data_IF_064312655810
#
_entry.id   IF_064312655810
#
_cell.length_a   1.000
_cell.length_b   1.000
_cell.length_c   1.000
_cell.angle_alpha   90.00
_cell.angle_beta   90.00
_cell.angle_gamma   90.00
#
_symmetry.space_group_name_H-M   'P 1'
#
loop_
_entity.id
_entity.type
_entity.pdbx_description
1 polymer ?
#
# COMPACT_ATOMS: atom_id res chain seq x y z
N UNK A 1 4.59 10.65 0.77
CA UNK A 1 3.84 12.37 0.32
C UNK A 1 2.25 11.73 1.31
N UNK A 2 1.51 12.94 1.65
CA UNK A 2 0.09 12.62 2.27
C UNK A 2 -0.70 12.23 1.06
N UNK A 3 -1.62 11.05 2.50
CA UNK A 3 -2.96 11.04 1.34
C UNK A 3 -3.93 11.69 0.45
N UNK A 4 -3.61 13.04 1.32
CA UNK A 4 -4.67 13.96 -0.03
C UNK A 4 -4.06 14.36 -0.73
N UNK A 5 -2.85 14.62 -0.38
CA UNK A 5 -1.95 14.78 -2.48
C UNK A 5 -2.26 14.16 -3.57
N UNK A 6 -1.84 12.78 -2.81
CA UNK A 6 -2.11 12.03 -4.08
C UNK A 6 -3.28 11.28 -4.65
N UNK A 7 -4.30 11.46 -3.59
CA UNK A 7 -5.70 11.81 -4.10
C UNK A 7 -6.04 13.15 -4.91
N UNK A 8 -5.64 13.86 -4.99
CA UNK A 8 -5.46 15.02 -5.75
C UNK A 8 -4.85 14.93 -7.15
N UNK A 9 -3.83 14.17 -6.61
CA UNK A 9 -3.11 13.70 -7.87
C UNK A 9 -3.77 13.10 -8.83
N UNK A 10 -4.55 12.11 -8.15
CA UNK A 10 -4.95 10.90 -8.63
C UNK A 10 -6.34 11.50 -9.22
N UNK A 11 -7.16 12.63 -8.62
CA UNK A 11 -8.28 13.37 -9.51
C UNK A 11 -7.64 14.30 -10.76
N UNK A 12 -6.44 14.82 -10.64
CA UNK A 12 -5.90 15.24 -11.48
C UNK A 12 -5.39 14.65 -13.01
N UNK A 13 -5.22 13.15 -12.61
CA UNK A 13 -5.06 12.15 -13.89
C UNK A 13 -6.48 11.48 -14.45
N UNK A 14 -7.16 11.32 -13.33
CA UNK A 14 -8.58 10.86 -14.17
C UNK A 14 -9.50 12.12 -14.44
N UNK A 15 -9.53 12.94 -13.87
CA UNK A 15 -10.28 14.56 -14.63
C UNK A 15 -11.57 14.84 -13.25
N UNK A 16 -11.25 13.89 -12.42
CA UNK A 16 -12.81 14.04 -11.38
C UNK A 16 -12.83 13.21 -10.37
N UNK A 17 -13.53 13.75 -9.38
CA UNK A 17 -13.31 12.77 -8.06
C UNK A 17 -14.63 11.50 -8.12
N UNK A 18 -15.84 12.30 -8.63
CA UNK A 18 -16.44 11.00 -9.10
C UNK A 18 -16.19 10.10 -10.13
N UNK A 19 -14.69 10.44 -11.34
CA UNK A 19 -14.41 9.33 -12.10
C UNK A 19 -13.32 8.70 -10.89
N UNK A 20 -12.30 9.01 -10.36
CA UNK A 20 -11.65 8.43 -9.05
C UNK A 20 -12.84 7.32 -8.37
N UNK A 21 -13.92 7.76 -7.83
CA UNK A 21 -15.01 7.00 -6.97
C UNK A 21 -15.27 5.78 -7.38
N UNK A 22 -15.72 6.01 -9.27
CA UNK A 22 -15.96 4.87 -10.43
C UNK A 22 -14.69 3.65 -10.37
N UNK A 23 -13.65 4.31 -10.46
CA UNK A 23 -12.79 3.52 -10.52
C UNK A 23 -12.19 2.86 -9.55
N UNK A 24 -12.69 2.83 -8.25
CA UNK A 24 -12.01 2.47 -7.16
C UNK A 24 -13.04 1.83 -6.86
N UNK A 25 -14.67 1.66 -7.26
CA UNK A 25 -15.57 0.62 -6.66
C UNK A 25 -16.09 1.34 -4.87
N UNK A 26 -16.29 2.91 -5.07
CA UNK A 26 -16.81 3.40 -3.94
C UNK A 26 -17.44 4.74 -4.33
N UNK A 27 -18.29 4.68 -2.90
CA UNK A 27 -19.52 6.22 -3.36
C UNK A 27 -18.91 7.30 -3.18
N UNK A 28 -19.11 8.34 -4.37
CA UNK A 28 -18.52 9.66 -4.64
C UNK A 28 -17.52 10.42 -3.03
N UNK A 29 -18.65 10.23 -1.99
CA UNK A 29 -18.59 11.03 -0.72
C UNK A 29 -17.33 9.97 0.14
N UNK A 30 -16.98 9.40 0.16
CA UNK A 30 -16.14 8.90 0.24
C UNK A 30 -14.38 9.26 0.02
N UNK A 31 -14.48 9.68 -1.09
CA UNK A 31 -13.07 10.23 -1.65
C UNK A 31 -12.98 11.43 -0.90
N UNK A 32 -14.26 12.33 -0.70
CA UNK A 32 -13.72 13.49 0.21
C UNK A 32 -13.81 12.97 1.90
N UNK A 33 -14.11 12.09 2.21
CA UNK A 33 -14.24 11.49 3.28
C UNK A 33 -12.69 10.89 3.61
N UNK A 34 -12.26 10.29 2.75
CA UNK A 34 -10.58 10.05 3.26
C UNK A 34 -9.65 11.10 2.91
N UNK A 35 -9.75 12.53 1.74
CA UNK A 35 -8.93 13.45 2.31
C UNK A 35 -8.94 14.33 3.75
N UNK A 36 -10.17 13.88 4.00
CA UNK A 36 -10.37 14.61 5.37
C UNK A 36 -10.38 14.07 6.70
N UNK A 37 -9.99 13.21 6.32
CA UNK A 37 -9.61 11.98 7.48
C UNK A 37 -10.87 11.34 8.49
N UNK A 38 -12.03 12.08 7.74
CA UNK A 38 -13.42 11.41 8.40
C UNK A 38 -13.75 9.77 8.21
N UNK A 39 -13.05 9.45 7.15
CA UNK A 39 -13.17 7.80 7.11
C UNK A 39 -11.84 7.30 6.91
N UNK A 40 -11.50 6.15 7.33
CA UNK A 40 -10.29 5.93 7.47
C UNK A 40 -9.90 4.95 5.48
N UNK A 41 -8.70 5.53 4.93
CA UNK A 41 -8.68 4.80 3.70
C UNK A 41 -7.91 3.62 3.73
N UNK A 42 -8.64 2.18 3.30
CA UNK A 42 -7.83 1.21 3.92
C UNK A 42 -7.04 0.98 2.66
N UNK A 43 -5.44 -0.12 3.29
CA UNK A 43 -4.62 -0.14 2.42
C UNK A 43 -4.77 -0.14 0.63
N UNK A 44 -5.89 -1.40 0.63
CA UNK A 44 -5.61 -1.43 -0.85
C UNK A 44 -6.49 -0.16 -1.86
N UNK A 45 -6.94 0.53 -1.32
CA UNK A 45 -7.51 1.54 -1.99
C UNK A 45 -6.36 2.18 -2.30
N UNK A 46 -5.61 2.54 -0.70
CA UNK A 46 -4.46 3.55 -0.72
C UNK A 46 -3.78 3.05 -2.42
N UNK A 47 -3.08 1.79 -2.43
CA UNK A 47 -2.44 0.94 -3.09
C UNK A 47 -3.15 1.42 -4.56
N UNK A 48 -4.02 1.66 -4.65
CA UNK A 48 -4.84 1.71 -5.98
C UNK A 48 -5.02 3.55 -6.47
N UNK A 49 -5.16 4.33 -5.61
CA UNK A 49 -4.93 5.82 -5.52
C UNK A 49 -3.52 6.12 -6.32
N UNK A 50 -2.52 5.37 -5.20
CA UNK A 50 -1.43 6.02 -6.00
C UNK A 50 -0.49 5.08 -7.15
N UNK A 51 -0.85 4.00 -8.01
CA UNK A 51 -1.19 3.64 -8.92
C UNK A 51 -1.61 4.14 -10.06
N UNK A 52 -3.15 5.13 -9.75
CA UNK A 52 -3.69 5.64 -10.55
C UNK A 52 -3.20 7.21 -10.76
N UNK A 53 -2.45 7.86 -9.55
CA UNK A 53 -1.85 8.75 -9.40
C UNK A 53 -0.50 8.98 -10.40
N UNK A 54 0.53 7.69 -10.41
CA UNK A 54 1.56 7.27 -11.06
C UNK A 54 2.56 7.23 -10.05
N UNK A 55 2.58 7.16 -8.66
CA UNK A 55 3.37 7.40 -7.57
C UNK A 55 3.64 5.84 -7.20
N UNK A 56 4.91 5.83 -6.58
CA UNK A 56 5.46 4.19 -5.97
C UNK A 56 4.47 3.92 -4.86
N UNK A 57 3.36 2.75 -5.48
CA UNK A 57 2.45 2.07 -4.56
C UNK A 57 2.90 1.56 -3.25
N UNK A 58 4.56 0.97 -3.04
CA UNK A 58 5.38 0.54 -1.97
C UNK A 58 5.11 1.82 -0.58
N UNK A 59 5.49 3.43 -1.45
CA UNK A 59 5.67 4.23 -0.33
C UNK A 59 4.31 4.50 0.06
N UNK A 60 2.69 4.29 -0.83
CA UNK A 60 1.64 3.95 -0.27
C UNK A 60 1.60 2.72 1.07
N UNK A 61 2.46 2.11 0.98
CA UNK A 61 1.66 0.89 2.03
C UNK A 61 2.51 1.24 3.38
N UNK A 62 4.08 1.76 3.36
CA UNK A 62 5.14 1.99 4.52
C UNK A 62 3.67 3.49 4.82
N UNK A 63 3.36 4.12 4.08
CA UNK A 63 2.64 5.63 4.66
C UNK A 63 1.84 5.28 5.26
N UNK A 64 0.63 3.72 4.54
CA UNK A 64 -0.59 3.20 5.68
C UNK A 64 0.09 2.86 7.04
N UNK A 65 1.20 1.91 7.10
CA UNK A 65 1.54 0.99 8.48
C UNK A 65 2.13 2.01 9.21
N UNK A 66 3.01 3.09 8.86
CA UNK A 66 3.09 4.27 9.73
C UNK A 66 2.00 5.38 10.31
N UNK A 67 0.77 4.98 9.20
CA UNK A 67 0.06 5.92 10.18
C UNK A 67 -1.16 4.99 11.13
N UNK A 68 -0.73 3.55 11.44
CA UNK A 68 -1.72 2.56 12.33
C UNK A 68 -0.54 2.62 13.70
N UNK A 69 0.90 2.96 13.36
CA UNK A 69 1.23 3.18 14.78
C UNK A 69 1.32 4.43 15.70
N UNK A 70 0.71 4.30 16.58
CA UNK A 70 -0.03 5.49 17.20
C UNK A 70 1.68 6.14 18.13
N UNK A 71 1.60 7.34 17.96
CA UNK A 71 2.52 8.00 18.72
C UNK A 71 2.58 8.84 20.49
N UNK A 72 1.66 7.79 20.97
CA UNK A 72 1.53 7.88 22.23
C UNK A 72 2.63 7.04 22.85
N UNK A 73 2.71 6.12 22.02
CA UNK A 73 3.81 4.95 22.60
C UNK A 73 5.50 5.51 22.39
N UNK A 74 6.31 5.75 23.08
CA UNK A 74 8.11 5.67 22.53
C UNK A 74 8.28 4.57 21.67
N UNK A 75 8.27 3.27 21.65
CA UNK A 75 8.69 1.93 20.93
C UNK A 75 8.44 2.41 19.74
N UNK A 76 6.39 3.20 19.58
CA UNK A 76 5.63 2.94 18.26
C UNK A 76 6.63 4.27 17.41
N UNK A 77 6.49 5.47 17.97
CA UNK A 77 7.18 5.97 17.08
C UNK A 77 8.52 6.14 16.99
N UNK A 78 9.47 5.70 17.47
CA UNK A 78 10.56 4.96 16.99
C UNK A 78 10.51 4.32 15.89
N UNK A 79 9.88 2.92 15.94
CA UNK A 79 9.66 1.61 15.13
C UNK A 79 9.14 2.76 13.64
N UNK A 80 8.05 3.89 13.58
CA UNK A 80 7.50 4.70 12.87
C UNK A 80 8.61 5.27 12.21
N UNK A 81 9.52 5.96 12.97
CA UNK A 81 10.44 6.88 12.11
C UNK A 81 11.82 5.71 11.62
N UNK A 82 11.94 4.63 11.79
CA UNK A 82 12.87 3.79 11.44
C UNK A 82 12.04 3.12 10.20
N UNK A 83 11.09 2.67 10.43
CA UNK A 83 10.33 1.87 9.07
C UNK A 83 10.34 2.84 7.78
N UNK A 84 10.43 4.35 8.06
CA UNK A 84 10.44 5.14 6.73
C UNK A 84 11.70 5.43 6.35
N UNK A 85 13.13 5.60 7.24
CA UNK A 85 13.71 5.57 7.11
C UNK A 85 14.34 4.62 6.27
N UNK A 86 14.44 3.41 7.07
CA UNK A 86 14.81 2.06 6.32
C UNK A 86 14.18 2.14 4.45
N UNK A 87 12.84 2.53 4.03
CA UNK A 87 12.22 2.65 3.26
C UNK A 87 12.91 3.95 2.07
N UNK A 88 13.19 4.72 2.97
CA UNK A 88 13.91 6.24 1.79
C UNK A 88 15.46 5.63 1.52
N UNK A 89 16.33 5.16 2.46
CA UNK A 89 17.34 4.09 2.38
C UNK A 89 17.39 3.16 0.85
N UNK A 90 16.10 2.99 0.23
CA UNK A 90 16.03 1.97 -0.52
C UNK A 90 16.12 3.10 -1.75
N UNK A 91 17.33 2.68 -2.74
CA UNK A 91 17.04 3.53 -3.87
C UNK A 91 16.01 2.44 -5.33
N UNK A 92 15.30 2.97 -5.79
CA UNK A 92 14.46 2.00 -6.74
C UNK A 92 14.70 1.95 -8.09
N UNK A 93 16.04 1.40 -7.92
CA UNK A 93 16.78 1.34 -9.24
C UNK A 93 15.73 -0.19 -10.22
N UNK A 94 14.80 -0.59 -9.71
CA UNK A 94 13.64 -1.56 -10.68
C UNK A 94 12.20 -1.17 -10.23
N UNK A 95 11.84 -1.03 -10.82
CA UNK A 95 10.33 -0.33 -11.36
C UNK A 95 9.40 -1.73 -11.13
N UNK A 96 10.21 -2.91 -11.74
CA UNK A 96 9.11 -4.09 -11.42
C UNK A 96 9.03 -4.47 -10.19
N UNK A 97 7.95 -5.32 -9.72
CA UNK A 97 7.41 -5.69 -8.50
C UNK A 97 8.39 -7.10 -8.33
N UNK A 98 9.18 -7.16 -7.24
CA UNK A 98 9.50 -8.64 -6.71
C UNK A 98 8.68 -9.67 -6.89
N UNK A 99 9.08 -10.37 -7.80
CA UNK A 99 7.89 -11.71 -8.20
C UNK A 99 7.92 -12.35 -6.80
N UNK A 100 7.17 -12.70 -6.06
CA UNK A 100 7.05 -13.63 -5.07
C UNK A 100 7.14 -14.79 -5.61
N UNK A 101 8.25 -15.34 -4.65
CA UNK A 101 8.55 -16.88 -5.21
C UNK A 101 7.81 -17.84 -4.71
N UNK A 102 6.48 -17.72 -5.87
CA UNK A 102 5.76 -19.06 -5.52
C UNK A 102 6.27 -20.20 -5.26
N UNK A 103 5.43 -20.94 -4.22
CA UNK A 103 5.98 -21.88 -3.74
C UNK A 103 5.98 -23.51 -4.58
N UNK A 104 6.01 -22.96 -5.81
CA UNK A 104 6.05 -23.66 -7.23
C UNK A 104 7.28 -24.61 -6.99
N UNK A 105 7.31 -25.58 -5.83
CA UNK A 105 8.49 -26.41 -5.74
C UNK A 105 8.73 -27.41 -4.38
N UNK A 106 8.14 -26.61 -2.80
CA UNK A 106 7.88 -27.37 -2.36
C UNK A 106 6.26 -28.25 -1.68
N UNK A 107 6.46 -29.14 -2.83
CA UNK A 107 5.54 -30.25 -2.40
C UNK A 107 5.93 -31.19 -1.49
N UNK A 108 4.90 -30.66 -0.06
CA UNK A 108 5.21 -31.62 1.19
C UNK A 108 4.28 -32.83 0.95
N UNK A 109 3.54 -33.33 0.02
CA UNK A 109 2.88 -34.04 -0.42
C UNK A 109 4.19 -34.94 -0.79
N UNK A 110 4.65 -34.75 -1.82
CA UNK A 110 5.70 -35.56 -2.65
C UNK A 110 6.54 -36.78 -1.61
N UNK A 111 6.86 -36.12 -0.44
CA UNK A 111 8.01 -37.07 0.45
C UNK A 111 7.15 -38.53 1.44
N UNK A 112 6.09 -38.39 1.08
CA UNK A 112 5.28 -40.00 1.96
C UNK A 112 5.78 -41.05 1.18
N UNK A 113 5.58 -40.95 -0.75
CA UNK A 113 5.74 -42.33 -1.08
C UNK A 113 7.14 -42.72 -1.82
N UNK A 114 8.33 -42.29 -0.76
CA UNK A 114 9.66 -42.89 -0.65
C UNK A 114 10.13 -43.46 -0.56
N UNK A 115 9.41 -44.81 0.72
CA UNK A 115 9.98 -45.71 1.53
C UNK A 115 9.64 -47.02 0.68
N UNK A 116 10.68 -47.64 -0.07
CA UNK A 116 10.63 -48.90 -0.55
C UNK A 116 10.96 -49.54 0.81
N UNK A 117 9.52 -50.46 0.60
CA UNK A 117 9.68 -52.12 1.72
C UNK A 117 10.59 -52.81 1.08
#
# INVERSE_FOLDING_TARGET
MSLKLTIEKAVEVVGSQAELARMLDVAPQHISNYKTGKKICGLERRIQIAKIAGEDPRRAIVDYLADQLDESDDYKAEVKQQVIAIYESFDPKTKKPLQAESSQGVSWRKRRDSNPR
#
